data_IF_118697619660
#
_entry.id   IF_118697619660
#
_cell.length_a   1.000
_cell.length_b   1.000
_cell.length_c   1.000
_cell.angle_alpha   90.00
_cell.angle_beta   90.00
_cell.angle_gamma   90.00
#
_symmetry.space_group_name_H-M   'P 1'
#
loop_
_entity.id
_entity.type
_entity.pdbx_description
1 polymer ?
#
# COMPACT_ATOMS: atom_id res chain seq x y z
N UNK A 1 -3.55 -9.17 12.90
CA UNK A 1 -3.79 -8.18 12.17
C UNK A 1 -4.04 -8.55 10.32
N UNK A 2 -4.75 -7.59 10.04
CA UNK A 2 -4.92 -7.99 8.51
C UNK A 2 -4.73 -6.79 7.98
N UNK A 3 -4.87 -6.73 6.70
CA UNK A 3 -4.58 -6.05 5.36
C UNK A 3 -5.53 -5.68 4.63
N UNK A 4 -5.63 -3.99 3.79
CA UNK A 4 -6.78 -3.58 2.89
C UNK A 4 -5.70 -3.32 1.92
N UNK A 5 -5.66 -3.86 0.69
CA UNK A 5 -5.35 -2.58 -0.50
C UNK A 5 -6.23 -1.91 -1.61
N UNK A 6 -6.43 -0.73 -1.07
CA UNK A 6 -7.70 0.42 -1.86
C UNK A 6 -6.73 0.40 -3.33
N UNK A 7 -7.34 -0.34 -4.27
CA UNK A 7 -7.07 -0.72 -5.42
C UNK A 7 -8.04 0.25 -6.61
N UNK A 8 -8.89 1.35 -6.31
CA UNK A 8 -10.12 1.58 -6.49
C UNK A 8 -9.73 3.43 -7.23
N UNK A 9 -10.71 3.70 -7.57
CA UNK A 9 -10.55 5.03 -8.64
C UNK A 9 -10.76 4.93 -9.92
N UNK A 10 -10.98 6.12 -10.48
CA UNK A 10 -11.23 6.03 -11.74
C UNK A 10 -10.00 6.65 -12.79
N UNK A 11 -9.03 6.36 -12.29
CA UNK A 11 -8.00 6.76 -12.96
C UNK A 11 -7.78 7.50 -13.99
N UNK A 12 -8.42 8.64 -13.97
CA UNK A 12 -8.98 9.62 -15.26
C UNK A 12 -7.58 10.59 -15.04
N UNK A 13 -6.70 10.78 -14.55
CA UNK A 13 -5.77 11.32 -15.05
C UNK A 13 -4.26 10.36 -15.57
N UNK A 14 -4.44 9.55 -15.91
CA UNK A 14 -3.93 8.54 -16.82
C UNK A 14 -4.60 7.73 -18.22
N UNK A 15 -5.22 8.67 -17.81
CA UNK A 15 -6.20 8.38 -19.45
C UNK A 15 -5.38 9.02 -20.81
N UNK A 16 -5.33 8.19 -21.89
CA UNK A 16 -6.31 6.97 -21.93
C UNK A 16 -5.85 5.76 -21.89
N UNK A 17 -4.68 5.61 -20.89
CA UNK A 17 -4.07 3.96 -20.59
C UNK A 17 -4.81 3.25 -19.43
N UNK A 18 -6.00 4.24 -18.70
CA UNK A 18 -7.17 3.19 -17.57
C UNK A 18 -8.15 3.39 -18.11
N UNK A 19 -8.37 3.33 -19.48
CA UNK A 19 -9.48 3.50 -20.09
C UNK A 19 -10.38 1.91 -19.92
N UNK A 20 -9.61 0.83 -20.37
CA UNK A 20 -9.69 -0.31 -20.43
C UNK A 20 -9.22 -0.81 -18.95
N UNK A 21 -8.46 -0.54 -18.15
CA UNK A 21 -7.57 -1.66 -17.27
C UNK A 21 -7.40 -0.68 -15.94
N UNK A 22 -7.67 -1.36 -15.19
CA UNK A 22 -7.63 -0.39 -13.85
C UNK A 22 -5.79 -0.46 -13.63
N UNK A 23 -5.32 1.13 -12.92
CA UNK A 23 -4.13 1.62 -13.13
C UNK A 23 -3.17 0.41 -12.10
N UNK A 24 -3.59 0.10 -11.21
CA UNK A 24 -3.52 -0.71 -10.41
C UNK A 24 -2.53 -1.65 -10.94
N UNK A 25 -2.96 -2.49 -11.88
CA UNK A 25 -3.00 -3.57 -13.12
C UNK A 25 -2.59 -3.51 -14.49
N UNK A 26 -1.92 -1.86 -14.23
CA UNK A 26 -0.42 -1.79 -15.32
C UNK A 26 0.33 -2.13 -14.50
N UNK A 27 1.67 -2.42 -15.64
CA UNK A 27 2.87 -3.18 -15.47
C UNK A 27 4.17 -1.47 -14.62
N UNK A 28 4.60 -2.24 -13.92
CA UNK A 28 5.68 -1.27 -13.46
C UNK A 28 7.31 -2.18 -13.46
N UNK A 29 7.55 -1.71 -14.83
CA UNK A 29 8.73 -2.57 -15.12
C UNK A 29 8.30 -4.19 -15.55
N UNK A 30 8.68 -4.61 -14.39
CA UNK A 30 8.30 -6.43 -15.33
C UNK A 30 7.28 -7.37 -14.28
N UNK A 31 6.32 -6.53 -13.62
CA UNK A 31 4.95 -7.10 -12.69
C UNK A 31 3.99 -6.08 -12.51
N UNK A 32 2.67 -6.59 -12.55
CA UNK A 32 1.85 -5.37 -12.10
C UNK A 32 1.86 -4.52 -10.88
N UNK A 33 1.64 -3.46 -11.26
CA UNK A 33 1.77 -2.34 -9.74
C UNK A 33 1.22 -2.74 -8.43
N UNK A 34 0.19 -3.75 -8.33
CA UNK A 34 -0.62 -4.37 -7.67
C UNK A 34 0.80 -5.02 -6.40
N UNK A 35 1.42 -5.43 -7.00
CA UNK A 35 2.35 -6.47 -6.38
C UNK A 35 3.35 -5.73 -5.39
N UNK A 36 3.67 -4.47 -5.88
CA UNK A 36 4.32 -3.67 -4.95
C UNK A 36 3.67 -3.60 -3.26
N UNK A 37 2.58 -2.79 -3.44
CA UNK A 37 1.55 -2.96 -2.33
C UNK A 37 1.24 -3.83 -1.37
N UNK A 38 1.03 -4.98 -2.34
CA UNK A 38 1.05 -6.45 -1.85
C UNK A 38 2.42 -7.05 -1.12
N UNK A 39 3.34 -6.99 -1.78
CA UNK A 39 4.50 -7.07 -0.62
C UNK A 39 4.91 -6.37 0.60
N UNK A 40 4.31 -4.95 0.69
CA UNK A 40 4.10 -3.88 1.72
C UNK A 40 3.88 -4.24 3.20
N UNK A 41 2.17 -5.04 2.45
CA UNK A 41 1.50 -5.68 3.71
C UNK A 41 1.78 -7.27 4.04
N UNK A 42 2.29 -8.30 3.14
CA UNK A 42 3.08 -9.44 3.17
C UNK A 42 4.44 -9.22 4.28
N UNK A 43 5.04 -7.75 3.90
CA UNK A 43 6.47 -7.87 4.49
C UNK A 43 6.41 -7.64 6.15
N UNK A 44 5.39 -6.44 6.40
CA UNK A 44 4.28 -6.70 7.83
C UNK A 44 4.01 -7.80 8.60
N UNK A 45 4.33 -8.92 7.76
CA UNK A 45 3.63 -10.00 8.79
C UNK A 45 2.38 -10.52 8.44
N UNK A 46 1.62 -9.48 7.45
CA UNK A 46 0.50 -9.75 7.19
C UNK A 46 -0.63 -10.40 6.00
N UNK A 47 -0.81 -11.90 6.51
CA UNK A 47 -1.24 -12.84 5.96
C UNK A 47 -2.99 -12.37 5.05
N UNK A 48 -4.14 -11.83 6.05
CA UNK A 48 -5.36 -12.28 5.60
C UNK A 48 -5.59 -10.48 5.02
N UNK A 49 -5.58 -10.64 3.76
CA UNK A 49 -5.73 -9.25 3.29
C UNK A 49 -6.82 -9.43 2.19
N UNK A 50 -7.54 -8.25 2.24
CA UNK A 50 -9.10 -7.15 1.83
C UNK A 50 -8.37 -6.96 0.37
N UNK A 51 -8.34 -6.97 -0.75
CA UNK A 51 -8.09 -5.86 -2.01
C UNK A 51 -9.59 -5.18 -2.52
N UNK A 52 -10.04 -3.91 -1.95
CA UNK A 52 -11.13 -3.58 -2.65
C UNK A 52 -10.76 -2.30 -3.77
N UNK A 53 -11.92 -3.02 -5.06
CA UNK A 53 -11.67 -2.17 -5.81
C UNK A 53 -12.75 -1.70 -6.48
N UNK A 54 -13.02 -1.25 -7.81
CA UNK A 54 -14.09 -1.07 -8.84
C UNK A 54 -15.26 -2.25 -9.17
N UNK A 55 -16.24 -2.11 -9.27
CA UNK A 55 -16.98 -3.66 -10.07
C UNK A 55 -16.35 -3.63 -11.56
N UNK A 56 -15.81 -3.31 -12.07
CA UNK A 56 -15.63 -3.34 -13.52
C UNK A 56 -13.73 -4.07 -13.66
N UNK A 57 -13.17 -3.48 -12.45
CA UNK A 57 -12.10 -4.04 -11.97
C UNK A 57 -12.21 -5.39 -11.49
N UNK A 58 -12.71 -5.30 -10.30
CA UNK A 58 -12.56 -6.08 -9.30
C UNK A 58 -11.99 -7.98 -9.97
N UNK A 59 -12.70 -8.47 -10.88
CA UNK A 59 -12.37 -9.83 -11.59
C UNK A 59 -11.41 -9.68 -11.98
N UNK A 60 -10.86 -9.02 -12.60
CA UNK A 60 -9.15 -8.85 -13.33
C UNK A 60 -8.21 -9.18 -11.84
N UNK A 61 -8.21 -8.91 -10.84
CA UNK A 61 -7.92 -8.70 -9.70
C UNK A 61 -7.48 -10.03 -9.16
N UNK A 62 -9.04 -10.73 -8.65
CA UNK A 62 -9.22 -11.63 -8.41
C UNK A 62 -8.56 -12.87 -9.30
N UNK A 63 -8.40 -12.49 -10.82
CA UNK A 63 -7.76 -13.49 -12.13
C UNK A 63 -6.47 -13.76 -11.45
N UNK A 64 -6.11 -12.27 -11.19
CA UNK A 64 -4.54 -12.11 -11.21
C UNK A 64 -4.01 -12.65 -9.75
N UNK A 65 -4.90 -12.42 -8.76
CA UNK A 65 -4.05 -13.01 -7.32
C UNK A 65 -4.87 -13.94 -7.11
N UNK A 66 -5.77 -14.59 -7.41
CA UNK A 66 -6.45 -15.89 -6.68
C UNK A 66 -6.89 -15.71 -5.34
N UNK A 67 -6.56 -16.89 -4.81
CA UNK A 67 -7.39 -16.50 -3.34
C UNK A 67 -6.20 -16.46 -2.58
N UNK A 68 -5.19 -16.46 -2.93
CA UNK A 68 -3.52 -16.29 -1.80
C UNK A 68 -3.06 -17.63 -1.47
N UNK A 69 -3.58 -18.78 -1.21
CA UNK A 69 -3.05 -20.05 -0.67
C UNK A 69 -1.83 -20.24 -1.79
N UNK A 70 -1.84 -20.32 -3.33
CA UNK A 70 0.38 -20.42 -3.39
C UNK A 70 1.07 -19.16 -3.13
N UNK A 71 0.73 -18.12 -1.94
CA UNK A 71 1.57 -17.36 -1.48
C UNK A 71 1.68 -17.46 0.07
N UNK A 72 1.44 -18.73 0.30
CA UNK A 72 0.52 -18.60 2.09
C UNK A 72 -0.07 -17.82 2.81
N UNK A 73 -0.96 -17.14 1.76
CA UNK A 73 -1.47 -15.95 2.00
C UNK A 73 -3.15 -16.53 1.81
N UNK A 74 -4.37 -15.33 2.20
CA UNK A 74 -5.70 -15.63 2.47
C UNK A 74 -6.23 -13.91 1.70
N UNK A 75 -6.78 -14.06 0.64
CA UNK A 75 -7.18 -12.67 -0.24
C UNK A 75 -8.79 -12.84 -0.21
N UNK A 76 -8.87 -11.81 -0.10
CA UNK A 76 -10.30 -11.53 0.07
C UNK A 76 -10.70 -10.46 -0.89
N UNK A 77 -11.99 -9.83 -1.56
CA UNK A 77 -12.12 -9.12 -2.50
C UNK A 77 -13.87 -8.54 -2.20
N UNK A 78 -13.27 -7.05 -2.54
CA UNK A 78 -15.12 -6.40 -1.85
C UNK A 78 -15.24 -4.95 -2.86
N UNK A 79 -16.23 -4.86 -3.21
CA UNK A 79 -16.40 -3.59 -4.16
C UNK A 79 -16.56 -2.46 -3.70
N UNK A 80 -15.49 -1.39 -3.88
CA UNK A 80 -15.92 0.15 -3.88
C UNK A 80 -16.78 0.77 -5.12
N UNK A 81 -18.32 1.11 -5.03
CA UNK A 81 -19.10 1.86 -6.15
C UNK A 81 -18.86 2.58 -6.36
N UNK A 82 -18.53 3.50 -5.84
CA UNK A 82 -17.93 4.88 -6.21
C UNK A 82 -16.30 5.33 -5.77
N UNK A 83 -15.67 6.04 -6.06
CA UNK A 83 -14.18 6.34 -5.40
C UNK A 83 -14.84 7.28 -4.57
N UNK A 84 -15.17 7.39 -3.03
CA UNK A 84 -15.48 8.10 -2.48
C UNK A 84 -14.83 8.47 -1.08
N UNK A 85 -14.00 8.13 -1.58
CA UNK A 85 -12.65 8.18 -0.61
C UNK A 85 -11.99 7.37 0.33
N UNK A 86 -10.54 7.66 0.74
CA UNK A 86 -9.63 6.38 1.39
C UNK A 86 -10.39 6.19 2.71
N UNK A 87 -11.28 6.37 3.66
CA UNK A 87 -11.83 5.99 5.07
C UNK A 87 -12.93 5.04 4.82
N UNK A 88 -13.53 5.19 3.30
CA UNK A 88 -14.32 3.50 2.82
C UNK A 88 -14.17 2.76 2.96
N UNK A 89 -12.73 2.77 2.52
CA UNK A 89 -11.77 1.04 2.44
C UNK A 89 -12.32 0.60 4.11
N UNK A 90 -12.83 0.87 5.10
CA UNK A 90 -12.59 0.81 6.46
C UNK A 90 -14.23 0.24 6.73
N UNK A 91 -14.69 0.77 6.31
CA UNK A 91 -16.57 0.86 6.17
C UNK A 91 -16.85 -0.49 5.19
N UNK A 92 -16.20 -0.17 4.46
CA UNK A 92 -16.24 -1.70 3.49
C UNK A 92 -16.14 -2.84 3.74
N UNK A 93 -14.62 -2.48 4.39
CA UNK A 93 -14.12 -3.90 5.06
C UNK A 93 -14.78 -4.28 6.34
N UNK A 94 -15.46 -3.80 6.90
CA UNK A 94 -15.98 -3.70 8.37
C UNK A 94 -15.84 -5.49 8.61
N UNK A 95 -16.39 -6.13 8.17
CA UNK A 95 -17.09 -7.69 8.23
C UNK A 95 -15.56 -8.63 8.25
N UNK A 96 -14.69 -7.80 6.76
CA UNK A 96 -13.28 -9.04 7.00
C UNK A 96 -12.52 -8.17 8.22
N UNK A 97 -12.56 -7.20 9.09
CA UNK A 97 -11.31 -6.41 9.96
C UNK A 97 -11.98 -7.51 11.05
N UNK A 98 -13.25 -7.45 11.08
CA UNK A 98 -13.74 -8.15 12.27
C UNK A 98 -13.13 -7.32 13.75
N UNK A 99 -12.88 -7.88 14.91
CA UNK A 99 -12.44 -7.28 15.76
C UNK A 99 -10.89 -6.75 15.52
N UNK A 100 -10.03 -7.19 14.81
CA UNK A 100 -8.60 -6.82 14.46
C UNK A 100 -7.94 -5.81 14.03
N UNK A 101 -6.85 -5.54 14.44
CA UNK A 101 -5.86 -4.16 13.89
C UNK A 101 -6.27 -4.53 12.22
N UNK A 102 -6.09 -3.46 11.75
CA UNK A 102 -5.42 -3.14 10.10
C UNK A 102 -4.56 -2.27 9.47
N UNK A 103 -4.28 -2.85 8.43
CA UNK A 103 -3.17 -1.89 7.48
C UNK A 103 -3.88 -1.08 6.42
N UNK A 104 -3.60 -0.19 6.30
CA UNK A 104 -4.16 0.00 4.68
C UNK A 104 -3.10 0.84 4.06
N UNK A 105 -3.24 -0.02 2.83
CA UNK A 105 -2.06 0.53 1.67
C UNK A 105 -3.00 1.07 0.11
N UNK A 106 -2.44 1.99 -0.11
CA UNK A 106 -3.08 2.31 -1.51
C UNK A 106 -2.26 1.49 -2.40
N UNK A 107 -3.21 1.25 -3.48
CA UNK A 107 -2.46 0.19 -4.42
C UNK A 107 -1.44 0.80 -5.55
N UNK A 108 -1.36 2.20 -5.35
CA UNK A 108 -0.41 2.94 -6.59
C UNK A 108 1.07 3.29 -5.88
N UNK A 109 0.84 3.17 -4.63
CA UNK A 109 2.00 3.02 -3.50
C UNK A 109 2.93 1.77 -4.37
N UNK A 110 4.70 2.93 -4.11
CA UNK A 110 5.54 2.14 -4.41
C UNK A 110 6.35 2.37 -3.03
N UNK A 111 6.87 1.38 -2.17
CA UNK A 111 8.00 1.78 -1.35
C UNK A 111 8.98 0.55 -1.53
N UNK A 112 10.22 0.94 -1.40
CA UNK A 112 11.76 0.48 -1.34
C UNK A 112 12.51 1.21 -0.43
N UNK A 113 13.13 -0.13 0.57
CA UNK A 113 14.36 0.91 1.20
C UNK A 113 15.08 -0.01 2.29
N UNK A 114 16.03 -0.26 2.90
CA UNK A 114 17.11 -0.79 3.62
C UNK A 114 16.26 -1.09 5.31
N UNK A 115 15.81 -1.84 5.95
CA UNK A 115 15.44 -1.94 6.96
C UNK A 115 13.79 -1.76 7.16
N UNK A 116 13.13 -1.56 6.04
CA UNK A 116 11.28 -1.26 5.64
C UNK A 116 10.83 -2.36 6.46
N UNK A 117 11.18 -3.90 6.49
CA UNK A 117 10.18 -4.91 6.78
C UNK A 117 10.06 -4.36 8.47
N UNK A 118 11.52 -4.36 8.73
CA UNK A 118 11.50 -4.00 10.38
C UNK A 118 10.80 -3.04 10.77
N UNK A 119 10.69 -1.95 10.24
CA UNK A 119 10.30 -0.83 10.27
C UNK A 119 8.52 -1.43 10.25
N UNK A 120 7.93 -1.33 9.46
CA UNK A 120 6.49 -2.57 9.15
C UNK A 120 5.95 -3.23 10.42
N UNK A 121 6.87 -4.53 10.16
CA UNK A 121 6.88 -5.29 11.17
C UNK A 121 6.87 -4.70 12.98
N UNK A 122 7.84 -3.28 13.43
CA UNK A 122 7.53 -2.66 14.93
C UNK A 122 6.02 -2.12 14.80
N UNK A 123 5.62 -1.69 13.88
CA UNK A 123 3.97 -1.03 13.91
C UNK A 123 2.90 -2.09 13.65
N UNK A 124 3.00 -3.66 13.31
CA UNK A 124 2.09 -4.22 13.13
C UNK A 124 0.93 -4.79 14.30
N UNK A 125 1.31 -3.94 15.69
CA UNK A 125 0.62 -4.21 16.93
C UNK A 125 -0.12 -2.70 17.30
N UNK A 126 -0.20 -1.82 16.40
CA UNK A 126 -0.77 -0.09 16.99
C UNK A 126 -1.94 -0.56 18.68
N UNK A 127 -1.78 0.66 19.02
CA UNK A 127 -2.47 1.34 19.73
C UNK A 127 -3.20 2.39 19.88
N UNK A 128 -3.83 2.89 18.29
CA UNK A 128 -4.30 4.10 17.67
C UNK A 128 -3.61 4.04 16.31
N UNK A 129 -3.56 4.91 15.88
CA UNK A 129 -3.47 5.31 14.32
C UNK A 129 -1.50 5.26 14.15
N UNK A 130 -1.12 5.09 13.26
CA UNK A 130 0.68 5.25 12.97
C UNK A 130 0.43 5.22 11.32
N UNK A 131 0.69 6.51 11.24
CA UNK A 131 1.48 6.85 10.13
C UNK A 131 2.64 7.22 9.73
N UNK A 132 3.42 7.43 8.35
CA UNK A 132 4.51 7.65 8.14
C UNK A 132 4.78 9.17 7.71
N UNK A 133 6.27 9.54 7.49
CA UNK A 133 6.03 10.88 7.23
C UNK A 133 7.32 10.66 6.18
N UNK A 134 7.16 11.10 4.91
CA UNK A 134 8.23 11.22 4.05
C UNK A 134 8.54 12.80 3.22
N UNK A 135 9.79 13.07 3.85
CA UNK A 135 9.87 14.62 2.88
C UNK A 135 10.05 14.83 1.57
N UNK A 136 9.85 15.56 1.32
CA UNK A 136 8.97 15.81 -0.27
C UNK A 136 9.06 17.30 -0.67
N UNK A 137 9.61 17.62 -1.85
CA UNK A 137 9.82 19.02 -2.30
C UNK A 137 8.38 19.83 -2.58
N UNK A 138 7.07 18.96 -2.63
CA UNK A 138 5.40 19.35 -3.26
C UNK A 138 4.77 19.17 -2.20
N UNK A 139 5.02 19.08 -0.82
CA UNK A 139 4.04 18.41 0.28
C UNK A 139 2.41 18.91 -0.06
N UNK A 140 2.63 20.22 -0.72
CA UNK A 140 0.71 20.76 -0.81
C UNK A 140 -0.03 19.34 -1.74
N UNK A 141 0.60 18.71 -2.24
CA UNK A 141 -0.16 17.67 -3.45
C UNK A 141 -0.64 16.53 -2.33
N UNK A 142 0.24 16.40 -0.75
CA UNK A 142 -0.55 15.42 0.02
C UNK A 142 -1.19 15.67 0.87
N UNK A 143 -1.30 14.93 2.03
CA UNK A 143 -1.42 15.29 3.61
C UNK A 143 -0.69 15.36 4.20
N UNK A 144 -0.09 16.29 5.04
CA UNK A 144 1.18 16.62 5.23
C UNK A 144 1.15 17.05 6.83
N UNK A 145 1.73 15.78 7.66
CA UNK A 145 2.32 16.00 8.74
C UNK A 145 3.23 17.01 9.20
N UNK A 146 2.78 17.69 10.45
CA UNK A 146 3.77 18.48 11.35
C UNK A 146 3.93 17.76 12.58
N UNK A 147 5.05 17.45 13.00
CA UNK A 147 5.61 16.76 14.43
C UNK A 147 6.79 17.54 15.36
N UNK A 148 6.86 17.41 16.27
CA UNK A 148 8.45 17.91 17.22
C UNK A 148 9.44 16.62 17.20
N UNK A 149 10.01 17.39 17.96
CA UNK A 149 11.92 16.84 18.31
C UNK A 149 11.49 15.56 18.74
N UNK A 150 10.45 15.13 19.06
CA UNK A 150 10.18 13.96 19.96
C UNK A 150 9.17 12.88 19.10
N UNK A 151 9.21 13.30 17.72
CA UNK A 151 8.24 12.69 17.12
C UNK A 151 6.68 12.49 17.36
N UNK A 152 6.51 13.50 18.16
CA UNK A 152 4.90 13.61 18.61
C UNK A 152 4.55 14.15 17.26
N UNK A 153 3.15 14.20 16.73
CA UNK A 153 2.18 14.41 16.18
C UNK A 153 1.72 15.61 16.20
N UNK A 154 1.85 17.09 15.94
CA UNK A 154 1.48 18.49 16.40
C UNK A 154 0.04 18.83 15.90
N UNK A 155 0.05 18.34 13.93
CA UNK A 155 -0.95 18.79 12.95
C UNK A 155 -0.76 17.98 11.79
N UNK A 156 -2.45 17.27 11.55
CA UNK A 156 -2.34 16.74 9.94
C UNK A 156 -3.31 17.62 9.58
N UNK A 157 -2.58 17.93 8.08
CA UNK A 157 -3.55 18.62 7.16
C UNK A 157 -3.51 17.97 5.86
N UNK A 158 -4.57 17.96 5.23
CA UNK A 158 -5.01 17.44 3.78
C UNK A 158 -4.44 18.21 2.51
N UNK A 159 -4.10 18.05 1.75
CA UNK A 159 -3.42 19.06 0.59
C UNK A 159 -3.50 20.70 1.04
N UNK A 160 -2.75 21.23 2.35
CA UNK A 160 -2.57 22.37 2.40
C UNK A 160 -2.33 23.02 1.50
N UNK A 161 -2.78 24.02 2.05
CA UNK A 161 -2.32 25.90 0.54
C UNK A 161 -0.67 26.37 0.54
N UNK A 162 -0.47 25.96 2.31
CA UNK A 162 0.77 26.93 2.99
C UNK A 162 1.17 25.66 4.01
N UNK A 163 1.99 24.50 3.30
CA UNK A 163 2.42 23.44 4.44
C UNK A 163 3.16 24.10 5.40
N UNK A 164 2.96 22.92 6.76
CA UNK A 164 3.59 23.66 7.71
C UNK A 164 4.95 22.99 7.71
N UNK A 165 5.15 21.89 7.01
CA UNK A 165 6.06 21.32 6.67
C UNK A 165 6.39 20.49 5.46
N UNK A 166 7.75 19.99 5.22
CA UNK A 166 7.73 19.10 3.85
C UNK A 166 7.52 17.53 4.32
N UNK A 167 6.79 16.52 5.28
CA UNK A 167 6.93 15.52 5.54
C UNK A 167 4.83 15.47 4.76
N UNK A 168 4.98 14.87 3.50
CA UNK A 168 4.38 13.70 3.36
C UNK A 168 3.98 13.22 3.46
N UNK A 169 2.56 12.51 3.84
CA UNK A 169 1.86 11.59 4.52
C UNK A 169 1.71 10.12 3.21
N UNK A 170 2.14 9.10 2.93
CA UNK A 170 2.54 8.27 1.88
C UNK A 170 1.58 7.31 2.45
N UNK A 171 0.35 6.59 1.56
CA UNK A 171 -0.55 5.80 1.25
C UNK A 171 -0.17 4.33 2.32
N UNK A 172 0.32 4.53 3.41
CA UNK A 172 0.33 3.47 4.18
C UNK A 172 0.08 4.02 5.22
N UNK A 173 -1.04 2.97 6.29
CA UNK A 173 -1.29 3.19 7.55
C UNK A 173 -1.52 1.97 7.96
N UNK A 174 -1.34 2.58 9.36
CA UNK A 174 -2.04 1.37 11.18
C UNK A 174 -2.40 1.29 11.49
N UNK A 175 -3.88 0.78 11.99
CA UNK A 175 -4.87 1.01 12.95
C UNK A 175 -5.04 0.05 13.77
N UNK A 176 -5.35 0.57 14.96
CA UNK A 176 -6.53 -0.15 15.42
C UNK A 176 -7.71 -0.58 15.40
N UNK A 177 -8.57 -0.92 15.84
CA UNK A 177 -9.97 -1.52 15.61
C UNK A 177 -10.98 -0.31 15.77
N UNK A 178 -10.64 0.86 16.46
CA UNK A 178 -11.59 1.85 16.35
C UNK A 178 -11.46 2.67 15.22
N UNK A 179 -10.70 2.79 14.26
CA UNK A 179 -10.70 2.94 12.74
C UNK A 179 -12.10 2.94 12.02
N UNK A 180 -12.61 1.66 12.60
CA UNK A 180 -13.93 1.35 11.87
C UNK A 180 -14.89 2.03 12.22
N UNK A 181 -14.95 2.79 13.24
CA UNK A 181 -15.72 3.08 14.15
C UNK A 181 -15.87 4.71 13.76
N UNK A 182 -14.79 5.14 13.78
CA UNK A 182 -14.27 6.10 13.06
C UNK A 182 -14.50 6.92 11.65
N UNK A 183 -14.13 5.93 11.17
CA UNK A 183 -14.31 5.84 9.37
C UNK A 183 -16.12 6.24 9.09
N UNK A 184 -17.14 5.47 9.78
CA UNK A 184 -18.02 5.10 9.81
C UNK A 184 -19.03 7.26 10.59
N UNK A 185 -17.80 7.80 10.85
CA UNK A 185 -18.83 8.88 11.98
C UNK A 185 -18.05 10.26 11.34
N UNK A 186 -16.76 10.32 10.41
CA UNK A 186 -16.18 11.06 9.51
C UNK A 186 -17.76 11.82 8.35
N UNK A 187 -17.40 13.12 8.44
CA UNK A 187 -17.96 13.83 7.34
C UNK A 187 -17.32 13.93 6.05
N UNK A 188 -17.82 13.86 5.15
CA UNK A 188 -17.51 14.20 3.59
C UNK A 188 -16.73 15.70 3.45
N UNK A 189 -15.69 15.26 3.22
CA UNK A 189 -14.81 16.84 3.02
C UNK A 189 -15.82 17.97 1.45
N UNK A 190 -15.23 18.76 1.73
CA UNK A 190 -15.83 19.69 0.60
C UNK A 190 -15.87 19.26 -0.86
N UNK A 191 -14.54 18.13 -0.77
CA UNK A 191 -14.27 17.58 -2.27
C UNK A 191 -15.53 16.33 -2.63
N UNK A 192 -16.61 15.98 -1.32
CA UNK A 192 -17.04 14.77 -1.40
C UNK A 192 -16.78 13.93 -1.33
N UNK A 193 -15.30 13.78 -0.76
CA UNK A 193 -14.76 12.67 -0.08
C UNK A 193 -14.55 12.65 1.03
N UNK A 194 -14.68 10.73 1.70
CA UNK A 194 -14.50 10.99 3.15
C UNK A 194 -13.12 10.74 3.38
N UNK A 195 -12.00 11.69 3.61
CA UNK A 195 -10.94 11.39 3.67
C UNK A 195 -9.91 10.90 5.18
N UNK A 196 -9.28 10.13 4.55
CA UNK A 196 -8.42 9.27 5.47
C UNK A 196 -7.55 10.64 6.08
N UNK A 197 -7.41 11.99 5.97
CA UNK A 197 -6.64 12.66 7.17
C UNK A 197 -8.02 13.18 8.15
N UNK A 198 -8.87 13.13 8.14
CA UNK A 198 -10.00 13.51 9.24
C UNK A 198 -10.37 12.12 9.86
N UNK A 199 -10.19 10.60 9.59
CA UNK A 199 -9.28 9.67 10.26
C UNK A 199 -7.88 10.17 11.39
N UNK A 200 -7.14 10.30 10.32
CA UNK A 200 -5.89 10.70 11.59
C UNK A 200 -6.14 11.89 12.35
N UNK A 201 -6.62 12.91 11.65
CA UNK A 201 -7.22 14.24 12.74
C UNK A 201 -7.71 13.04 14.00
N UNK A 202 -8.74 12.66 13.84
CA UNK A 202 -9.32 11.88 15.00
C UNK A 202 -8.50 11.37 15.57
N UNK A 203 -8.28 10.21 15.40
CA UNK A 203 -7.06 10.12 16.20
C UNK A 203 -5.76 10.68 17.32
N UNK A 204 -5.64 11.76 16.14
CA UNK A 204 -4.63 13.38 16.91
C UNK A 204 -5.34 13.73 18.43
N UNK A 205 -6.77 14.16 17.92
CA UNK A 205 -7.50 14.49 18.86
C UNK A 205 -7.42 13.88 20.35
N UNK A 206 -7.10 12.32 19.71
CA UNK A 206 -7.95 11.47 21.02
C UNK A 206 -6.22 10.64 21.86
N UNK A 207 -5.23 12.07 20.90
CA UNK A 207 -3.94 11.78 21.30
C UNK A 207 -3.40 10.34 21.35
N UNK A 208 -3.55 9.29 20.40
CA UNK A 208 -3.44 8.18 19.63
C UNK A 208 -2.47 8.33 18.46
N UNK A 209 -2.59 9.36 17.75
CA UNK A 209 -1.91 9.43 16.55
C UNK A 209 -0.10 9.52 16.51
N UNK A 210 0.41 8.24 15.96
CA UNK A 210 2.11 8.10 16.08
C UNK A 210 2.61 8.30 14.59
N UNK A 211 3.78 9.14 14.75
CA UNK A 211 4.60 8.85 13.41
C UNK A 211 5.61 8.18 13.07
N UNK A 212 5.90 7.08 11.61
CA UNK A 212 7.16 6.92 11.74
C UNK A 212 7.89 7.61 10.79
N UNK A 213 9.14 7.83 10.36
CA UNK A 213 9.93 8.81 9.70
C UNK A 213 10.37 7.19 8.40
N UNK A 214 10.05 7.52 7.27
CA UNK A 214 10.85 7.13 6.13
C UNK A 214 12.02 7.91 5.58
N UNK A 215 13.21 7.01 6.65
CA UNK A 215 14.40 8.07 6.49
C UNK A 215 15.12 8.16 5.19
N UNK A 216 16.12 8.49 4.67
CA UNK A 216 16.67 9.08 3.98
C UNK A 216 17.60 7.39 3.41
N UNK A 217 16.97 7.30 1.90
CA UNK A 217 17.68 6.03 1.71
C UNK A 217 16.55 5.24 1.28
N UNK A 218 15.31 5.47 2.21
CA UNK A 218 13.79 5.50 1.39
C UNK A 218 13.45 5.49 0.33
N UNK A 219 12.29 5.05 -0.87
CA UNK A 219 11.97 5.53 -1.66
C UNK A 219 10.78 5.31 -1.52
N UNK A 220 9.69 6.29 -1.34
CA UNK A 220 8.34 6.46 -1.93
C UNK A 220 7.96 6.78 -3.04
N UNK A 221 6.99 6.45 -3.85
CA UNK A 221 6.73 6.69 -5.32
C UNK A 221 5.37 6.39 -5.10
N UNK A 222 4.45 7.68 -5.94
CA UNK A 222 3.36 7.93 -6.04
C UNK A 222 3.11 7.42 -7.53
N UNK A 223 2.13 6.72 -8.24
CA UNK A 223 2.33 6.63 -9.76
C UNK A 223 0.90 7.84 -10.41
N UNK A 224 0.69 8.22 -10.21
CA UNK A 224 -0.21 9.42 -9.93
C UNK A 224 -0.40 9.89 -11.44
N UNK A 225 0.59 10.23 -12.40
CA UNK A 225 0.61 10.56 -13.22
C UNK A 225 1.98 9.71 -14.39
N UNK A 226 1.73 10.19 -16.15
CA UNK A 226 2.52 9.42 -16.51
C UNK A 226 4.02 10.04 -16.51
N UNK A 227 4.34 10.79 -15.76
CA UNK A 227 5.48 10.79 -15.55
C UNK A 227 5.96 10.66 -14.26
N UNK A 228 5.17 10.11 -13.33
CA UNK A 228 5.63 9.41 -12.06
C UNK A 228 5.55 8.20 -12.09
N UNK A 229 4.26 7.59 -13.41
CA UNK A 229 4.59 6.16 -13.96
C UNK A 229 5.88 5.93 -14.73
N UNK A 230 6.03 6.30 -15.07
CA UNK A 230 7.58 6.23 -15.78
C UNK A 230 8.75 5.93 -15.13
N UNK A 231 8.64 7.54 -14.41
CA UNK A 231 9.89 7.20 -13.19
C UNK A 231 10.07 6.09 -12.34
N UNK A 232 9.28 5.69 -11.78
CA UNK A 232 8.65 4.35 -10.86
C UNK A 232 9.23 3.12 -11.53
N UNK A 233 9.15 2.86 -12.71
CA UNK A 233 9.33 2.24 -13.71
C UNK A 233 10.68 1.75 -13.97
N UNK A 234 11.34 2.77 -14.36
CA UNK A 234 12.90 3.75 -14.51
C UNK A 234 13.68 3.41 -13.22
N UNK A 235 13.23 3.39 -11.61
CA UNK A 235 13.38 3.44 -10.90
C UNK A 235 13.78 2.09 -10.46
N UNK A 236 12.16 1.06 -10.77
CA UNK A 236 13.05 -0.70 -10.08
C UNK A 236 13.59 -1.04 -11.01
N UNK A 237 13.70 -0.89 -12.17
CA UNK A 237 14.46 -0.95 -13.17
C UNK A 237 16.04 -1.17 -12.75
N UNK A 238 16.10 -0.27 -12.59
CA UNK A 238 17.94 0.18 -12.46
C UNK A 238 17.97 -0.44 -11.08
N UNK A 239 17.36 -0.18 -10.07
CA UNK A 239 17.45 -1.10 -8.89
C UNK A 239 17.60 -2.73 -9.49
N UNK A 240 17.28 -3.33 -9.84
CA UNK A 240 16.57 -4.85 -9.88
C UNK A 240 18.04 -5.05 -11.11
N UNK A 241 18.44 -4.54 -12.01
CA UNK A 241 19.47 -4.54 -12.61
C UNK A 241 20.83 -4.32 -12.31
N UNK A 242 21.00 -3.32 -11.38
CA UNK A 242 22.36 -2.80 -10.28
C UNK A 242 22.07 -3.96 -9.22
N UNK A 243 21.39 -4.50 -8.59
CA UNK A 243 21.24 -5.53 -7.59
C UNK A 243 21.01 -7.16 -7.60
N UNK A 244 20.92 -7.47 -9.13
CA UNK A 244 20.19 -9.05 -9.34
C UNK A 244 19.05 -9.78 -8.39
N UNK A 245 18.21 -8.45 -7.57
CA UNK A 245 17.17 -8.52 -7.02
C UNK A 245 15.95 -7.76 -6.99
N UNK A 246 14.71 -8.22 -7.24
CA UNK A 246 13.28 -7.85 -7.52
C UNK A 246 12.98 -7.18 -6.74
N UNK A 247 12.06 -5.94 -6.82
CA UNK A 247 11.77 -5.11 -5.89
C UNK A 247 10.14 -5.70 -5.65
N UNK A 248 9.20 -6.08 -4.61
CA UNK A 248 8.00 -6.19 -5.15
C UNK A 248 7.90 -7.72 -5.51
N UNK A 249 8.67 -8.83 -5.26
CA UNK A 249 8.42 -9.97 -5.78
C UNK A 249 7.76 -10.57 -4.50
N UNK A 250 6.40 -11.01 -4.95
CA UNK A 250 5.53 -11.32 -3.92
C UNK A 250 5.94 -12.77 -3.23
N UNK A 251 6.22 -13.55 -4.81
CA UNK A 251 6.62 -14.56 -4.14
C UNK A 251 8.16 -15.25 -3.09
N UNK A 252 8.91 -14.09 -3.77
CA UNK A 252 10.69 -14.34 -3.10
C UNK A 252 9.91 -13.78 -1.31
N UNK A 253 8.55 -12.55 -1.17
CA UNK A 253 8.86 -12.32 -0.18
C UNK A 253 7.90 -13.12 0.60
N UNK A 254 7.53 -14.24 0.24
CA UNK A 254 6.20 -15.30 0.71
C UNK A 254 7.58 -16.83 1.06
N UNK A 255 8.41 -16.19 0.24
CA UNK A 255 9.73 -17.82 0.86
C UNK A 255 10.28 -16.83 1.57
N UNK A 256 10.79 -15.82 1.58
CA UNK A 256 11.61 -15.05 2.94
C UNK A 256 10.82 -15.35 4.40
N UNK A 257 9.54 -14.79 3.73
CA UNK A 257 8.66 -14.62 5.81
C UNK A 257 8.43 -16.18 5.98
N UNK A 258 8.96 -16.95 5.35
CA UNK A 258 8.35 -18.82 5.71
C UNK A 258 7.10 -18.50 5.71
N UNK A 259 5.97 -18.02 4.42
CA UNK A 259 5.00 -18.37 4.27
C UNK A 259 4.89 -19.42 3.49
N UNK A 260 5.75 -19.99 2.66
CA UNK A 260 5.54 -21.02 1.49
C UNK A 260 6.97 -21.33 1.84
N UNK A 261 7.41 -22.71 1.38
CA UNK A 261 8.76 -23.66 1.63
C UNK A 261 9.26 -23.52 0.15
N UNK A 262 10.57 -24.17 0.27
CA UNK A 262 11.01 -24.06 -1.28
C UNK A 262 10.24 -24.91 -2.50
N UNK A 263 9.90 -26.03 -1.79
CA UNK A 263 9.01 -26.82 -3.03
C UNK A 263 7.78 -25.80 -3.82
N UNK A 264 6.86 -24.90 -2.89
CA UNK A 264 6.10 -24.80 -3.33
C UNK A 264 6.57 -23.27 -4.24
N UNK A 265 7.80 -22.53 -3.43
CA UNK A 265 8.08 -21.16 -4.66
C UNK A 265 8.34 -22.36 -5.92
N UNK A 266 9.00 -23.46 -6.39
CA UNK A 266 9.81 -24.23 -7.41
C UNK A 266 8.50 -24.04 -8.00
N UNK A 267 7.17 -24.54 -7.45
CA UNK A 267 5.84 -24.81 -8.16
C UNK A 267 5.63 -23.49 -8.64
N UNK A 268 5.22 -22.53 -8.00
CA UNK A 268 5.15 -21.34 -8.62
C UNK A 268 6.21 -20.83 -9.70
N UNK A 269 7.35 -20.78 -9.70
CA UNK A 269 8.23 -20.37 -10.52
C UNK A 269 8.25 -21.00 -11.68
N UNK A 270 7.91 -22.41 -12.19
CA UNK A 270 7.98 -23.21 -12.92
C UNK A 270 7.48 -22.61 -14.16
N UNK A 271 5.55 -21.91 -14.06
CA UNK A 271 5.31 -21.43 -15.38
C UNK A 271 5.53 -20.15 -16.18
N UNK A 272 6.44 -19.49 -15.34
CA UNK A 272 7.12 -18.12 -15.06
C UNK A 272 8.75 -18.29 -16.04
N UNK A 273 9.34 -19.42 -15.98
CA UNK A 273 10.64 -19.41 -16.24
C UNK A 273 10.92 -19.22 -18.03
N UNK A 274 9.96 -18.83 -18.76
CA UNK A 274 10.27 -18.32 -19.85
C UNK A 274 10.44 -16.86 -19.98
N UNK A 275 9.92 -16.05 -18.85
CA UNK A 275 10.02 -14.52 -19.24
C UNK A 275 10.98 -14.37 -17.82
N UNK A 276 12.24 -15.41 -17.64
CA UNK A 276 13.22 -14.75 -16.73
C UNK A 276 12.99 -14.84 -15.70
N UNK A 277 11.40 -14.41 -14.98
CA UNK A 277 10.50 -14.00 -13.69
C UNK A 277 11.48 -15.46 -12.86
N UNK A 278 10.41 -16.63 -13.65
CA UNK A 278 10.53 -17.44 -12.56
C UNK A 278 12.05 -18.02 -12.30
N UNK A 279 13.21 -17.83 -13.70
CA UNK A 279 14.71 -18.14 -13.17
C UNK A 279 14.70 -17.10 -12.01
N UNK A 280 14.91 -16.17 -12.02
CA UNK A 280 14.66 -15.68 -10.43
C UNK A 280 14.22 -16.25 -9.77
N UNK A 281 13.61 -16.54 -9.40
CA UNK A 281 12.70 -16.90 -8.04
C UNK A 281 13.13 -18.72 -7.86
N UNK A 282 13.76 -19.11 -9.00
CA UNK A 282 14.53 -20.82 -9.05
C UNK A 282 15.97 -20.46 -8.15
N UNK A 283 16.71 -19.18 -8.99
CA UNK A 283 17.92 -18.77 -8.15
C UNK A 283 17.98 -18.66 -6.84
N UNK A 284 17.04 -17.84 -6.51
CA UNK A 284 16.63 -17.86 -4.62
C UNK A 284 16.94 -18.83 -4.06
N UNK A 285 16.76 -20.24 -4.32
CA UNK A 285 16.96 -21.51 -4.09
C UNK A 285 18.24 -21.99 -3.92
N UNK A 286 19.07 -21.64 -4.83
CA UNK A 286 20.59 -21.99 -5.21
C UNK A 286 21.31 -20.87 -3.94
#
# INVERSE_FOLDING_TARGET
>A
MKGIILAGGSGTRLHPLTLAVSKQLMPIYDKPMIYYPLSILMLAGIKEILIISTPHDLPNFEKLLGDGSNLGCRFEYAVQPEPNGLAQAFVIGEKFIGSDKVALVLGDNIFYGSGLSKLLQANNDPMGGVVYAYSVNDPERYGVVEFNSENKVISIEEKPTNPKSNYAVPGLYFYDNDVVEIAKNIAPSPRGEYEITDVNKEYLKRGKLSVGILNRGTAWLDTGTFASLMQAGQFVQVIEERQGMKIGCIEEVAYRMGYINADQLRSIAKPLVKSGYGQYLLNILS
#
